data_IF_657109651384
#
_entry.id   IF_657109651384
#
_cell.length_a   1.000
_cell.length_b   1.000
_cell.length_c   1.000
_cell.angle_alpha   90.00
_cell.angle_beta   90.00
_cell.angle_gamma   90.00
#
_symmetry.space_group_name_H-M   'P 1'
#
loop_
_entity.id
_entity.type
_entity.pdbx_description
1 polymer ?
#
# COMPACT_ATOMS: atom_id res chain seq x y z
N UNK A 1 59.18 20.34 19.87
CA UNK A 1 59.52 21.66 18.45
C UNK A 1 58.95 20.54 17.29
N UNK A 2 57.38 20.52 16.84
CA UNK A 2 56.57 20.30 15.57
C UNK A 2 55.91 20.98 15.38
N UNK A 3 56.10 21.81 13.91
CA UNK A 3 55.26 22.76 13.52
C UNK A 3 53.86 21.91 13.38
N UNK A 4 52.96 22.50 13.73
CA UNK A 4 52.13 23.87 12.46
C UNK A 4 51.63 23.06 11.18
N UNK A 5 50.49 22.70 11.36
CA UNK A 5 49.59 23.64 10.27
C UNK A 5 47.99 23.23 10.21
N UNK A 6 47.27 24.36 10.58
CA UNK A 6 45.84 23.91 10.45
C UNK A 6 45.41 23.79 8.76
N UNK A 7 44.42 23.72 7.70
CA UNK A 7 43.38 24.47 6.72
C UNK A 7 42.18 24.14 6.93
N UNK A 8 41.29 24.57 7.97
CA UNK A 8 40.16 25.93 6.74
C UNK A 8 39.21 24.87 6.26
N UNK A 9 37.83 25.33 6.63
CA UNK A 9 36.61 25.51 6.59
C UNK A 9 36.18 25.65 4.83
N UNK A 10 34.73 24.44 4.39
CA UNK A 10 34.18 25.31 3.37
C UNK A 10 32.96 24.24 3.43
N UNK A 11 31.62 25.10 3.60
CA UNK A 11 30.36 24.61 3.44
C UNK A 11 30.10 24.82 2.44
N UNK A 12 28.97 24.21 1.72
CA UNK A 12 28.20 24.67 0.64
C UNK A 12 27.09 23.51 0.55
N UNK A 13 25.73 22.90 0.47
CA UNK A 13 25.13 24.30 0.25
C UNK A 13 24.58 24.26 -1.41
N UNK A 14 23.62 23.40 -1.75
CA UNK A 14 22.85 23.79 -2.80
C UNK A 14 21.92 22.55 -3.42
N UNK A 15 20.46 22.15 -3.19
CA UNK A 15 19.71 21.71 -3.88
C UNK A 15 19.27 22.78 -5.16
N UNK A 16 18.45 22.44 -5.85
CA UNK A 16 17.38 21.68 -6.33
C UNK A 16 17.12 22.23 -8.06
N UNK A 17 16.50 21.17 -9.01
CA UNK A 17 15.75 21.22 -9.78
C UNK A 17 16.09 21.96 -11.60
N UNK A 18 15.38 21.71 -12.45
CA UNK A 18 14.16 21.04 -13.17
C UNK A 18 14.40 21.05 -14.46
N UNK A 19 13.73 20.42 -15.15
CA UNK A 19 12.50 21.10 -16.67
C UNK A 19 11.95 18.98 -17.03
N UNK A 20 11.01 18.57 -16.78
CA UNK A 20 10.15 18.54 -17.97
C UNK A 20 8.58 18.67 -17.63
N UNK A 21 8.31 19.77 -18.51
CA UNK A 21 6.43 20.64 -18.19
C UNK A 21 6.27 19.04 -19.05
N UNK A 22 5.10 18.87 -19.01
CA UNK A 22 3.64 18.73 -19.65
C UNK A 22 2.57 18.74 -19.19
N UNK A 23 2.17 20.23 -19.72
CA UNK A 23 0.60 20.61 -19.53
C UNK A 23 0.02 20.67 -21.00
N UNK A 24 -1.32 19.48 -20.72
CA UNK A 24 -2.51 19.86 -21.73
C UNK A 24 -3.58 19.57 -21.14
N UNK A 25 -4.43 20.12 -20.24
CA UNK A 25 -5.18 20.96 -20.82
C UNK A 25 -6.57 20.17 -21.15
N UNK A 26 -7.60 20.09 -20.10
CA UNK A 26 -8.99 19.39 -20.57
C UNK A 26 -9.79 20.53 -20.24
N UNK A 27 -10.95 20.86 -20.63
CA UNK A 27 -11.71 21.72 -20.72
C UNK A 27 -13.46 21.44 -21.16
N UNK A 28 -13.78 22.26 -19.82
CA UNK A 28 -15.23 21.32 -19.23
C UNK A 28 -16.17 22.49 -20.56
N UNK A 29 -16.99 22.37 -21.37
CA UNK A 29 -17.71 22.93 -22.15
C UNK A 29 -19.24 22.17 -21.84
N UNK A 30 -20.38 23.06 -21.38
CA UNK A 30 -21.80 22.42 -20.88
C UNK A 30 -22.19 23.09 -22.55
N UNK A 31 -23.57 21.85 -22.77
CA UNK A 31 -24.55 22.32 -23.60
C UNK A 31 -25.45 21.26 -23.68
N UNK A 32 -26.57 21.54 -23.95
CA UNK A 32 -27.75 21.00 -23.82
C UNK A 32 -28.26 20.70 -25.37
N UNK A 33 -28.95 19.64 -25.45
CA UNK A 33 -30.19 19.43 -26.25
C UNK A 33 -30.76 18.58 -26.80
N UNK A 34 -31.68 17.80 -26.26
CA UNK A 34 -33.05 17.31 -27.44
C UNK A 34 -33.24 15.75 -27.66
N UNK A 35 -33.76 14.77 -27.23
CA UNK A 35 -34.58 13.71 -27.78
C UNK A 35 -34.44 13.45 -29.16
N UNK A 36 -34.89 11.68 -29.59
CA UNK A 36 -35.64 11.12 -29.82
C UNK A 36 -35.03 9.84 -30.40
N UNK A 37 -36.52 9.46 -30.21
CA UNK A 37 -37.21 7.18 -29.76
C UNK A 37 -36.12 6.69 -30.94
N UNK A 38 -36.02 5.51 -30.53
CA UNK A 38 -36.28 4.04 -31.89
C UNK A 38 -35.91 2.65 -30.81
N UNK A 39 -36.86 1.89 -30.32
CA UNK A 39 -36.45 0.34 -30.64
C UNK A 39 -35.53 -0.04 -31.23
N UNK A 40 -34.73 -1.41 -30.96
CA UNK A 40 -34.16 -2.57 -31.05
C UNK A 40 -33.46 -3.37 -30.59
N UNK A 41 -34.22 -3.85 -30.14
CA UNK A 41 -34.11 -5.65 -29.54
C UNK A 41 -32.68 -6.31 -29.16
N UNK A 42 -32.51 -6.87 -28.34
CA UNK A 42 -32.24 -8.15 -27.89
C UNK A 42 -30.79 -8.53 -28.15
N UNK A 43 -30.18 -8.68 -26.40
CA UNK A 43 -29.49 -10.32 -26.21
C UNK A 43 -29.85 -10.00 -24.85
N UNK A 44 -30.38 -10.71 -23.80
CA UNK A 44 -30.47 -11.26 -22.39
C UNK A 44 -29.25 -12.53 -22.46
N UNK A 45 -28.36 -12.11 -21.42
CA UNK A 45 -27.85 -13.38 -21.04
C UNK A 45 -28.11 -13.64 -19.68
N UNK A 46 -29.02 -14.83 -19.96
CA UNK A 46 -29.43 -15.26 -18.53
C UNK A 46 -28.90 -16.74 -18.45
N UNK A 47 -28.29 -17.01 -17.83
CA UNK A 47 -27.66 -18.44 -16.89
C UNK A 47 -26.44 -18.68 -16.38
N UNK A 48 -26.05 -18.36 -15.27
CA UNK A 48 -25.45 -19.33 -14.24
C UNK A 48 -25.84 -19.24 -12.62
N UNK A 49 -26.76 -19.72 -11.53
CA UNK A 49 -26.72 -20.96 -11.35
C UNK A 49 -26.20 -21.18 -10.36
N UNK A 50 -26.73 -21.01 -8.94
CA UNK A 50 -25.61 -21.04 -7.56
C UNK A 50 -24.78 -22.12 -7.28
N UNK A 51 -23.32 -21.82 -7.52
CA UNK A 51 -22.57 -22.20 -6.43
C UNK A 51 -20.89 -21.42 -6.29
N UNK A 52 -20.30 -21.00 -5.55
CA UNK A 52 -19.03 -19.64 -5.28
C UNK A 52 -19.58 -18.95 -5.81
N UNK A 53 -20.69 -18.13 -6.30
CA UNK A 53 -20.47 -16.59 -6.67
C UNK A 53 -21.36 -14.99 -5.82
N UNK A 54 -20.49 -15.69 -4.13
CA UNK A 54 -20.21 -14.21 -3.25
C UNK A 54 -18.86 -14.18 -2.86
N UNK A 55 -17.75 -14.56 -3.73
CA UNK A 55 -16.49 -13.83 -3.73
C UNK A 55 -16.32 -12.96 -4.62
N UNK A 56 -15.99 -11.42 -3.93
CA UNK A 56 -15.95 -10.52 -4.39
C UNK A 56 -14.68 -10.68 -5.87
N UNK A 57 -15.11 -9.98 -6.61
CA UNK A 57 -14.05 -9.80 -7.70
C UNK A 57 -13.10 -9.55 -6.96
N UNK A 58 -11.63 -10.15 -7.37
CA UNK A 58 -10.00 -9.75 -6.48
C UNK A 58 -9.72 -8.45 -6.87
N UNK A 59 -9.77 -8.25 -8.14
CA UNK A 59 -9.91 -7.05 -8.61
C UNK A 59 -10.23 -5.41 -8.29
N UNK A 60 -11.68 -5.89 -7.83
CA UNK A 60 -12.50 -4.73 -7.17
C UNK A 60 -12.62 -4.85 -5.88
N UNK A 61 -11.90 -5.84 -5.31
CA UNK A 61 -11.54 -5.95 -3.42
C UNK A 61 -11.20 -7.09 -3.12
N UNK A 62 -9.79 -6.82 -3.81
CA UNK A 62 -8.76 -8.18 -2.65
C UNK A 62 -8.48 -7.91 -1.55
N UNK A 63 -9.03 -7.16 -0.52
CA UNK A 63 -9.03 -7.34 0.78
C UNK A 63 -10.24 -8.69 0.99
N UNK A 64 -11.50 -8.54 0.64
CA UNK A 64 -12.63 -8.88 0.70
C UNK A 64 -12.11 -10.29 0.07
N UNK A 65 -11.87 -10.64 -1.21
CA UNK A 65 -11.23 -11.88 -1.69
C UNK A 65 -9.95 -12.13 -0.98
N UNK A 66 -9.46 -11.76 -0.33
CA UNK A 66 -8.41 -13.01 0.19
C UNK A 66 -8.78 -13.68 1.84
N UNK A 67 -9.87 -12.26 2.30
CA UNK A 67 -10.77 -13.19 3.42
C UNK A 67 -11.69 -13.97 3.33
N UNK A 68 -11.99 -13.79 2.14
CA UNK A 68 -12.72 -15.38 1.28
C UNK A 68 -12.06 -16.28 1.02
N UNK A 69 -10.60 -16.25 0.24
CA UNK A 69 -9.96 -17.32 -0.06
C UNK A 69 -8.87 -18.01 1.61
N UNK A 70 -8.93 -16.80 2.54
CA UNK A 70 -7.91 -17.13 3.67
C UNK A 70 -6.21 -17.62 3.06
N UNK A 71 -5.91 -17.04 1.98
CA UNK A 71 -4.94 -17.50 0.70
C UNK A 71 -4.36 -16.56 0.42
N UNK A 72 -2.88 -16.30 -0.56
CA UNK A 72 -2.97 -15.52 -0.78
C UNK A 72 -2.81 -16.56 -2.72
N UNK A 73 -4.28 -15.91 -3.76
CA UNK A 73 -4.17 -17.17 -4.57
C UNK A 73 -3.54 -15.98 -5.67
N UNK A 74 -3.30 -16.25 -6.80
CA UNK A 74 -2.60 -16.26 -7.85
C UNK A 74 -3.50 -14.12 -8.36
N UNK A 75 -4.47 -14.74 -8.07
CA UNK A 75 -5.67 -13.73 -8.44
C UNK A 75 -5.36 -12.47 -7.49
N UNK A 76 -5.40 -12.67 -5.92
CA UNK A 76 -5.50 -11.32 -4.70
C UNK A 76 -4.20 -11.21 -4.88
N UNK A 77 -3.21 -11.88 -5.41
CA UNK A 77 -1.73 -11.06 -5.42
C UNK A 77 -1.48 -10.33 -7.04
N UNK A 78 -2.19 -10.70 -7.92
CA UNK A 78 -2.97 -9.64 -8.98
C UNK A 78 -3.03 -8.73 -9.09
N UNK A 79 -3.99 -8.47 -8.02
CA UNK A 79 -5.43 -7.47 -7.83
C UNK A 79 -4.18 -6.15 -6.58
N UNK A 80 -3.61 -7.01 -5.53
CA UNK A 80 -2.87 -6.50 -5.04
C UNK A 80 -1.95 -5.70 -5.40
N UNK A 81 -1.17 -5.99 -6.43
CA UNK A 81 0.01 -5.48 -7.20
C UNK A 81 -0.68 -4.54 -8.23
N UNK A 82 -1.37 -4.86 -9.00
CA UNK A 82 -2.10 -4.00 -10.12
C UNK A 82 -2.25 -2.57 -9.25
N UNK A 83 -2.84 -2.53 -7.96
CA UNK A 83 -3.42 -1.62 -7.44
C UNK A 83 -2.52 -0.64 -6.95
N UNK A 84 -2.05 -1.47 -6.02
CA UNK A 84 -0.49 -0.75 -5.35
C UNK A 84 1.04 -0.56 -5.91
N UNK A 85 1.32 -1.80 -7.00
CA UNK A 85 2.37 -1.57 -7.85
C UNK A 85 3.47 -2.27 -7.32
N UNK A 86 4.58 -1.39 -7.26
CA UNK A 86 5.56 -1.94 -6.50
C UNK A 86 5.42 -2.05 -5.07
N UNK A 87 4.82 -1.39 -3.95
CA UNK A 87 4.34 -0.96 -2.42
C UNK A 87 3.40 -2.63 -2.93
N UNK A 88 2.77 -3.26 -3.08
CA UNK A 88 2.28 -4.07 -3.07
C UNK A 88 3.11 -5.46 -3.42
N UNK A 89 3.68 -5.25 -4.69
CA UNK A 89 4.92 -6.93 -4.35
C UNK A 89 5.45 -6.66 -3.12
N UNK A 90 6.00 -5.54 -2.80
CA UNK A 90 7.32 -5.70 -1.41
C UNK A 90 6.36 -6.14 -0.19
N UNK A 91 4.87 -5.39 -0.14
CA UNK A 91 4.08 -6.20 1.05
C UNK A 91 3.81 -7.93 0.91
N UNK A 92 3.26 -7.99 0.31
CA UNK A 92 3.38 -9.87 -0.38
C UNK A 92 4.76 -10.88 -0.03
N UNK A 93 5.90 -10.12 -0.65
CA UNK A 93 6.82 -10.44 -0.14
C UNK A 93 7.33 -10.67 0.90
N UNK A 94 7.18 -9.50 1.84
CA UNK A 94 7.20 -9.40 3.62
C UNK A 94 6.04 -10.63 4.22
N UNK A 95 4.91 -10.81 4.01
CA UNK A 95 4.18 -11.79 4.39
C UNK A 95 4.64 -13.07 4.30
N UNK A 96 4.85 -13.40 2.89
CA UNK A 96 5.60 -14.84 2.55
C UNK A 96 6.76 -15.21 3.46
N UNK A 97 7.84 -14.09 3.51
CA UNK A 97 8.66 -14.32 4.82
C UNK A 97 8.73 -13.90 6.20
N UNK A 98 7.09 -14.17 6.78
CA UNK A 98 6.86 -13.96 8.05
C UNK A 98 7.44 -12.46 8.83
N UNK A 99 7.87 -11.21 8.03
CA UNK A 99 8.20 -9.88 8.96
C UNK A 99 7.19 -9.14 9.11
N UNK A 100 6.04 -9.96 9.35
CA UNK A 100 5.16 -8.96 10.17
C UNK A 100 4.97 -9.48 11.96
N UNK A 101 5.22 -8.62 12.92
CA UNK A 101 4.86 -8.65 13.97
C UNK A 101 4.20 -8.11 14.84
N UNK A 102 2.86 -8.82 15.17
CA UNK A 102 2.36 -8.14 16.23
C UNK A 102 2.59 -8.47 17.69
N UNK A 103 2.53 -7.27 18.55
CA UNK A 103 2.52 -6.59 19.70
C UNK A 103 1.38 -6.73 20.40
N UNK A 104 1.22 -6.86 21.27
CA UNK A 104 -0.68 -6.14 22.20
C UNK A 104 -0.82 -4.83 21.84
N UNK A 105 -0.12 -3.87 21.49
CA UNK A 105 -0.49 -2.54 21.46
C UNK A 105 -0.59 -2.34 19.77
N UNK A 106 0.27 -2.55 19.12
CA UNK A 106 0.82 -2.18 17.72
C UNK A 106 1.73 -3.36 16.63
N UNK A 107 1.58 -3.44 15.34
CA UNK A 107 2.37 -4.08 14.93
C UNK A 107 3.54 -3.52 14.17
N UNK A 108 4.57 -4.21 14.24
CA UNK A 108 6.00 -4.08 13.57
C UNK A 108 6.04 -4.64 12.35
N UNK A 109 6.61 -4.15 11.12
CA UNK A 109 6.88 -4.71 10.00
C UNK A 109 8.27 -4.55 9.67
N UNK A 110 8.92 -5.35 9.64
CA UNK A 110 10.63 -5.48 9.42
C UNK A 110 10.88 -5.05 7.87
N UNK A 111 11.44 -3.50 8.06
CA UNK A 111 11.74 -3.66 6.32
C UNK A 111 13.28 -3.86 6.39
N UNK A 112 13.87 -4.24 5.29
CA UNK A 112 15.24 -4.46 4.91
C UNK A 112 16.11 -3.50 5.38
N UNK A 113 16.55 -2.44 5.79
CA UNK A 113 16.52 -1.03 6.54
C UNK A 113 16.71 -0.59 7.80
N UNK A 114 15.08 -1.03 8.02
CA UNK A 114 14.75 -0.48 9.89
C UNK A 114 13.25 -1.23 9.73
N UNK A 115 13.19 -1.44 11.05
CA UNK A 115 11.77 -1.82 11.56
C UNK A 115 10.92 -0.72 11.77
N UNK A 116 9.49 -0.71 11.11
CA UNK A 116 8.74 0.03 10.93
C UNK A 116 7.34 -0.11 11.85
N UNK A 117 6.66 0.84 12.66
CA UNK A 117 5.38 0.57 13.65
C UNK A 117 4.30 0.70 12.39
N UNK A 118 3.30 0.21 12.83
CA UNK A 118 1.83 0.29 12.06
C UNK A 118 0.72 -0.12 13.02
N UNK A 119 0.13 0.76 13.29
CA UNK A 119 -1.16 1.07 13.78
C UNK A 119 -2.20 2.01 13.02
N UNK A 120 -3.53 1.55 13.58
CA UNK A 120 -4.83 1.75 12.87
C UNK A 120 -4.92 2.15 11.43
N UNK A 121 -3.66 1.00 10.67
CA UNK A 121 -3.56 1.34 9.43
C UNK A 121 -2.63 2.46 8.90
N UNK A 122 -2.04 3.08 9.70
CA UNK A 122 -0.88 4.12 9.87
C UNK A 122 0.45 3.64 9.71
N UNK A 123 1.48 4.24 9.31
CA UNK A 123 2.70 3.65 9.51
C UNK A 123 3.99 4.81 9.90
N UNK A 124 5.13 4.97 10.31
CA UNK A 124 6.18 5.59 10.88
C UNK A 124 7.06 5.84 9.29
N UNK A 125 6.89 5.16 8.69
CA UNK A 125 7.93 5.35 7.36
C UNK A 125 7.30 6.77 6.97
N UNK A 126 9.50 6.63 5.94
CA UNK A 126 9.07 8.00 5.32
C UNK A 126 8.31 8.01 3.66
N UNK A 127 8.06 7.06 3.34
CA UNK A 127 6.93 6.89 2.47
C UNK A 127 5.32 7.04 2.59
N UNK A 128 4.92 7.08 4.00
CA UNK A 128 3.88 7.49 4.80
C UNK A 128 3.70 8.55 5.22
N UNK A 129 4.62 9.42 5.88
CA UNK A 129 4.64 10.47 5.84
C UNK A 129 4.82 11.91 4.78
N UNK A 130 5.09 11.52 3.44
CA UNK A 130 5.51 12.24 2.66
C UNK A 130 5.20 12.10 1.15
N UNK A 131 4.67 10.69 0.67
CA UNK A 131 4.18 10.52 -0.70
C UNK A 131 2.64 9.81 -0.59
N UNK A 132 1.76 10.18 0.45
CA UNK A 132 0.80 9.01 0.35
C UNK A 132 -0.71 10.33 1.07
N UNK A 133 -1.57 10.33 0.49
CA UNK A 133 -3.10 10.74 1.00
C UNK A 133 -3.51 10.07 2.32
N UNK A 134 -3.07 10.15 3.32
CA UNK A 134 -4.50 9.50 4.82
C UNK A 134 -5.79 9.41 4.36
N UNK A 135 -6.44 10.00 3.44
CA UNK A 135 -7.75 10.14 3.24
C UNK A 135 -7.99 9.00 2.41
N UNK A 136 -6.84 8.56 0.90
CA UNK A 136 -6.99 7.89 0.32
C UNK A 136 -6.66 6.20 0.84
N UNK A 137 -8.07 5.01 0.97
CA UNK A 137 -7.43 3.97 1.25
C UNK A 137 -6.81 3.17 0.70
N UNK A 138 -6.84 3.49 -0.43
CA UNK A 138 -5.91 2.82 -1.62
C UNK A 138 -3.97 3.61 -1.78
N UNK A 139 -3.68 4.39 -1.12
CA UNK A 139 -2.24 5.18 -0.89
C UNK A 139 -2.14 4.57 0.57
N UNK A 140 -1.79 3.38 0.33
CA UNK A 140 -0.88 2.50 1.74
C UNK A 140 0.32 2.51 0.98
N UNK A 141 1.20 2.48 2.37
CA UNK A 141 2.61 2.51 1.89
C UNK A 141 2.92 0.63 2.47
N UNK A 142 3.72 0.07 1.80
CA UNK A 142 4.06 -1.26 1.85
C UNK A 142 3.90 -1.71 3.04
N UNK A 143 4.23 -1.39 4.30
CA UNK A 143 4.33 -1.56 5.37
C UNK A 143 2.71 -2.08 6.20
N UNK A 144 2.15 -0.69 5.71
CA UNK A 144 0.34 -0.93 6.13
C UNK A 144 -0.39 -2.02 4.97
N UNK A 145 0.35 -2.28 3.91
CA UNK A 145 -0.54 -3.27 3.14
C UNK A 145 0.09 -5.15 3.32
N UNK A 146 1.14 -4.79 4.04
CA UNK A 146 1.81 -6.19 4.69
C UNK A 146 1.01 -6.35 5.91
N UNK A 147 0.37 -5.35 6.79
CA UNK A 147 -0.24 -5.92 8.18
C UNK A 147 -1.75 -5.92 7.58
N UNK A 148 -2.46 -5.37 6.46
CA UNK A 148 -3.28 -5.19 5.99
C UNK A 148 -3.72 -7.19 5.42
N UNK A 149 -2.84 -7.36 4.51
CA UNK A 149 -2.44 -9.36 4.06
C UNK A 149 -2.59 -10.02 5.19
N UNK A 150 -1.61 -9.99 6.20
CA UNK A 150 -1.26 -10.61 6.93
C UNK A 150 -2.32 -10.67 8.30
N UNK A 151 -2.77 -10.06 8.49
CA UNK A 151 -4.07 -10.01 9.47
C UNK A 151 -5.12 -10.42 8.97
N UNK A 152 -5.20 -10.31 7.27
CA UNK A 152 -6.27 -10.93 6.79
C UNK A 152 -6.28 -12.62 6.93
N UNK A 153 -4.96 -12.78 6.82
CA UNK A 153 -4.46 -14.48 6.23
C UNK A 153 -3.92 -14.72 8.15
N UNK A 154 -4.57 -14.59 8.92
CA UNK A 154 -4.59 -14.47 10.20
C UNK A 154 -2.91 -15.59 10.44
N UNK A 155 -1.43 -14.46 9.85
CA UNK A 155 -0.39 -15.31 9.43
C UNK A 155 0.24 -13.97 10.53
N UNK A 156 0.07 -13.53 10.93
CA UNK A 156 0.75 -12.43 12.43
C UNK A 156 1.82 -13.15 12.98
N UNK A 157 3.44 -13.18 12.96
CA UNK A 157 3.70 -13.54 14.35
C UNK A 157 3.51 -12.65 15.54
N UNK A 158 2.83 -13.12 16.78
CA UNK A 158 2.27 -13.00 18.05
C UNK A 158 3.71 -12.93 18.99
N UNK A 159 4.18 -11.96 19.31
CA UNK A 159 4.91 -11.54 20.24
C UNK A 159 4.31 -11.01 21.46
N UNK A 160 4.26 -12.01 22.34
CA UNK A 160 3.36 -12.10 23.62
C UNK A 160 4.58 -10.50 24.92
N UNK A 161 4.75 -9.74 24.15
CA UNK A 161 6.16 -9.27 24.93
C UNK A 161 5.76 -7.57 24.96
N UNK A 162 6.09 -7.03 26.26
CA UNK A 162 5.76 -5.04 26.12
C UNK A 162 6.72 -4.56 25.31
N UNK A 163 6.28 -3.18 25.03
CA UNK A 163 7.50 -2.65 24.49
C UNK A 163 8.39 -1.81 25.69
N UNK A 164 8.09 -2.03 26.75
CA UNK A 164 8.54 -1.40 28.21
C UNK A 164 9.80 -2.92 28.69
N UNK A 165 10.04 -3.75 28.10
CA UNK A 165 10.44 -5.00 27.60
C UNK A 165 11.70 -4.64 26.95
N UNK A 166 11.37 -4.33 25.78
CA UNK A 166 12.54 -4.05 24.70
C UNK A 166 13.26 -2.97 24.30
N UNK A 167 12.37 -1.53 24.73
CA UNK A 167 12.52 -0.38 25.13
C UNK A 167 14.33 -0.14 25.45
N UNK A 168 15.06 -0.62 26.69
CA UNK A 168 15.92 -0.45 27.06
C UNK A 168 17.32 -1.04 26.56
N UNK A 169 17.26 -1.62 25.17
CA UNK A 169 18.10 -1.86 24.04
C UNK A 169 18.06 -1.28 23.19
N UNK A 170 17.47 -0.56 22.76
CA UNK A 170 17.43 0.41 21.43
C UNK A 170 18.11 1.76 21.79
#
# INVERSE_FOLDING_TARGET
>A
MTHGEGDAVDAGGGRAAGDTANADANAVGAGDADAADADAAGAGDAGGDGSARDAPDAAEDWRAALSAAGELTPAVVEAVVSTHGARGRRAIEAVSEERVKQYRDFTVVVGHRAEHVVEDGGCDCEDAAYNLDPSDPDERCWHALAVDVAEALDRVDHHDMWYSEVHEFL
#
